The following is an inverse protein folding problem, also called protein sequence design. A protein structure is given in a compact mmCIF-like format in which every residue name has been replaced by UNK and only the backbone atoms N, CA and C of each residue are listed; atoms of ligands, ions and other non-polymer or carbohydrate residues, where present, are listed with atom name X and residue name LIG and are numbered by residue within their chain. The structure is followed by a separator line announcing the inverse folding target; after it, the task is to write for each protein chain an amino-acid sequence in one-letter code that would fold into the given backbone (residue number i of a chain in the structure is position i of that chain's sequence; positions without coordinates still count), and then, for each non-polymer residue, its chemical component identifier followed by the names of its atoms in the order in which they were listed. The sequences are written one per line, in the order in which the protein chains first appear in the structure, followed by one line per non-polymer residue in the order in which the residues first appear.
data_IF_346706117000
#
_entry.id   IF_346706117000
#
_cell.length_a   1.000
_cell.length_b   1.000
_cell.length_c   1.000
_cell.angle_alpha   90.00
_cell.angle_beta   90.00
_cell.angle_gamma   90.00
#
_symmetry.space_group_name_H-M   'P 1'
#
loop_
_entity.id
_entity.type
_entity.pdbx_description
1 polymer ?
#
# COMPACT_ATOMS: atom_id res chain seq x y z
N UNK A 1 -8.00 -7.96 -31.67
CA UNK A 1 -7.88 -9.42 -31.53
C UNK A 1 -7.62 -9.22 -30.26
N UNK A 2 -7.46 -8.54 -29.49
CA UNK A 2 -7.10 -8.74 -27.60
C UNK A 2 -8.34 -9.17 -27.08
N UNK A 3 -9.51 -8.97 -27.56
CA UNK A 3 -10.68 -9.37 -26.81
C UNK A 3 -11.65 -10.32 -27.08
N UNK A 4 -10.88 -11.30 -28.15
CA UNK A 4 -11.43 -12.57 -28.83
C UNK A 4 -11.29 -13.99 -27.46
N UNK A 5 -10.01 -13.20 -26.80
CA UNK A 5 -9.77 -14.86 -25.49
C UNK A 5 -11.48 -14.70 -24.88
N UNK A 6 -11.38 -13.29 -24.01
CA UNK A 6 -12.30 -12.60 -23.24
C UNK A 6 -14.03 -13.12 -24.09
N UNK A 7 -14.21 -12.75 -24.92
CA UNK A 7 -15.42 -13.22 -25.49
C UNK A 7 -16.00 -14.50 -25.80
N UNK A 8 -14.79 -15.57 -25.81
CA UNK A 8 -15.05 -16.60 -25.93
C UNK A 8 -14.88 -17.35 -24.23
N UNK A 9 -14.19 -16.87 -23.65
CA UNK A 9 -14.47 -16.87 -22.23
C UNK A 9 -15.92 -16.53 -21.79
N UNK A 10 -16.49 -15.46 -21.77
CA UNK A 10 -18.13 -14.99 -21.40
C UNK A 10 -18.49 -16.24 -21.91
N UNK A 11 -18.54 -16.43 -23.72
CA UNK A 11 -19.64 -16.74 -24.33
C UNK A 11 -19.77 -18.47 -23.46
N UNK A 12 -18.55 -19.27 -23.61
CA UNK A 12 -18.39 -20.82 -22.73
C UNK A 12 -18.82 -20.83 -21.31
N UNK A 13 -18.68 -19.69 -20.46
CA UNK A 13 -19.06 -19.58 -19.30
C UNK A 13 -20.81 -19.16 -19.12
N UNK A 14 -21.03 -18.68 -20.04
CA UNK A 14 -22.63 -18.30 -20.25
C UNK A 14 -23.34 -20.15 -20.52
N UNK A 15 -22.81 -20.33 -21.90
CA UNK A 15 -23.26 -22.04 -21.84
C UNK A 15 -23.90 -23.23 -20.98
N UNK A 16 -22.73 -23.05 -19.81
CA UNK A 16 -22.31 -23.25 -18.82
C UNK A 16 -23.25 -22.90 -17.69
N UNK A 17 -23.37 -21.95 -17.04
CA UNK A 17 -23.91 -21.04 -16.53
C UNK A 17 -25.37 -20.46 -16.06
N UNK A 18 -25.47 -20.21 -17.25
CA UNK A 18 -26.46 -19.44 -18.15
C UNK A 18 -26.54 -17.97 -17.46
N UNK A 19 -27.81 -17.81 -16.98
CA UNK A 19 -27.86 -16.41 -16.49
C UNK A 19 -27.77 -15.75 -15.45
N UNK A 20 -27.75 -17.06 -14.49
CA UNK A 20 -27.43 -17.07 -13.20
C UNK A 20 -25.66 -16.45 -13.09
N UNK A 21 -24.87 -16.89 -14.39
CA UNK A 21 -23.12 -16.62 -14.42
C UNK A 21 -23.27 -14.77 -14.80
N UNK A 22 -24.22 -14.88 -15.41
CA UNK A 22 -23.90 -13.08 -16.30
C UNK A 22 -24.41 -12.29 -14.74
N UNK A 23 -25.83 -12.47 -14.16
CA UNK A 23 -26.26 -11.83 -12.83
C UNK A 23 -25.22 -11.66 -11.90
N UNK A 24 -24.71 -13.11 -11.50
CA UNK A 24 -23.23 -12.65 -10.78
C UNK A 24 -22.02 -12.02 -11.03
N UNK A 25 -21.44 -12.39 -12.60
CA UNK A 25 -20.73 -11.53 -12.81
C UNK A 25 -20.90 -9.46 -13.23
N UNK A 26 -22.49 -9.38 -13.38
CA UNK A 26 -22.72 -8.33 -13.39
C UNK A 26 -22.24 -7.48 -11.55
N UNK A 27 -22.70 -8.51 -11.30
CA UNK A 27 -23.02 -8.08 -9.46
C UNK A 27 -21.54 -8.13 -8.71
N UNK A 28 -20.22 -8.81 -9.25
CA UNK A 28 -19.31 -8.77 -9.08
C UNK A 28 -18.57 -7.84 -9.73
N UNK A 29 -19.10 -7.16 -10.72
CA UNK A 29 -18.71 -5.82 -10.72
C UNK A 29 -18.97 -4.64 -10.87
N UNK A 30 -20.21 -4.72 -10.76
CA UNK A 30 -20.78 -3.23 -11.08
C UNK A 30 -21.85 -3.34 -9.76
N UNK A 31 -22.26 -3.94 -9.16
CA UNK A 31 -22.85 -4.34 -8.10
C UNK A 31 -22.11 -3.83 -6.65
N UNK A 32 -20.82 -4.40 -6.76
CA UNK A 32 -19.38 -4.00 -6.10
C UNK A 32 -18.91 -2.68 -6.30
N UNK A 33 -18.55 -1.97 -7.32
CA UNK A 33 -18.35 -0.88 -7.33
C UNK A 33 -19.32 0.29 -6.70
N UNK A 34 -20.69 -0.04 -7.34
CA UNK A 34 -22.08 0.75 -6.67
C UNK A 34 -22.31 0.58 -5.26
N UNK A 35 -21.84 -0.25 -4.59
CA UNK A 35 -21.80 -0.71 -3.25
C UNK A 35 -23.11 -1.46 -2.84
N UNK A 36 -24.10 -2.13 -3.89
CA UNK A 36 -25.04 -2.95 -4.04
C UNK A 36 -24.69 -4.33 -4.61
N UNK A 37 -24.58 -5.24 -3.38
CA UNK A 37 -24.12 -6.74 -2.89
C UNK A 37 -25.13 -7.28 -1.85
N UNK A 38 -25.40 -8.35 -2.78
CA UNK A 38 -26.25 -9.18 -1.95
C UNK A 38 -25.88 -9.99 -0.97
N UNK A 39 -24.77 -9.50 -1.14
CA UNK A 39 -23.44 -10.31 0.89
C UNK A 39 -22.71 -9.49 0.87
N UNK A 40 -22.54 -9.98 1.79
CA UNK A 40 -21.40 -9.01 2.79
C UNK A 40 -19.86 -9.23 2.13
N UNK A 41 -19.74 -7.09 1.41
CA UNK A 41 -18.89 -6.82 0.75
C UNK A 41 -17.73 -5.92 1.85
N UNK A 42 -16.72 -6.13 1.77
CA UNK A 42 -15.65 -5.90 2.09
C UNK A 42 -15.77 -4.34 2.21
N UNK A 43 -17.10 -3.47 2.92
CA UNK A 43 -16.83 -2.04 2.97
C UNK A 43 -16.01 -1.23 3.58
N UNK A 44 -15.12 -0.85 2.97
CA UNK A 44 -14.33 0.30 3.91
C UNK A 44 -14.23 1.00 4.27
N UNK A 45 -14.03 2.20 4.81
CA UNK A 45 -14.39 3.76 4.74
C UNK A 45 -13.41 4.43 3.72
N UNK A 46 -13.41 5.65 3.37
CA UNK A 46 -11.89 5.98 2.40
C UNK A 46 -10.88 6.29 3.03
N UNK A 47 -10.22 6.68 4.02
CA UNK A 47 -9.00 6.13 4.86
C UNK A 47 -8.76 4.39 4.67
N UNK A 48 -9.26 3.66 4.28
CA UNK A 48 -8.89 2.51 4.45
C UNK A 48 -7.66 2.45 3.11
N UNK A 49 -8.06 2.71 2.22
CA UNK A 49 -6.52 2.59 1.11
C UNK A 49 -5.76 3.66 1.29
N UNK A 50 -5.44 4.74 2.21
CA UNK A 50 -4.25 5.26 3.23
C UNK A 50 -3.70 4.47 3.58
N UNK A 51 -4.32 3.79 5.12
CA UNK A 51 -3.80 2.96 5.73
C UNK A 51 -3.18 1.62 4.96
N UNK A 52 -3.53 1.17 4.14
CA UNK A 52 -3.32 -0.14 3.85
C UNK A 52 -1.94 0.18 2.69
N UNK A 53 -1.40 1.48 2.27
CA UNK A 53 -0.35 1.99 1.75
C UNK A 53 0.45 2.23 2.87
N UNK A 54 -0.12 2.59 3.53
CA UNK A 54 0.87 2.94 4.54
C UNK A 54 1.45 1.58 5.33
N UNK A 55 0.48 0.67 5.38
CA UNK A 55 1.17 -0.97 6.26
C UNK A 55 1.78 -1.44 5.25
N UNK A 56 1.39 -1.65 4.05
CA UNK A 56 1.53 -2.79 2.76
C UNK A 56 3.16 -2.30 2.33
N UNK A 57 3.50 -0.90 2.49
CA UNK A 57 4.81 -0.52 2.08
C UNK A 57 5.91 -0.57 3.05
N UNK A 58 5.66 -1.09 4.35
CA UNK A 58 6.98 -1.03 5.21
C UNK A 58 7.55 -2.05 4.92
N UNK A 59 8.92 -2.30 4.76
CA UNK A 59 9.97 -0.97 5.61
C UNK A 59 9.68 0.30 4.87
N UNK A 60 9.62 0.84 3.86
CA UNK A 60 9.64 1.70 2.84
C UNK A 60 9.28 3.30 3.61
N UNK A 61 8.02 2.57 3.97
CA UNK A 61 7.02 3.71 4.85
C UNK A 61 7.83 4.04 5.67
N UNK A 62 8.63 3.39 6.60
CA UNK A 62 9.87 4.06 8.03
C UNK A 62 10.80 4.53 7.83
N UNK A 63 10.93 4.13 6.56
CA UNK A 63 12.36 5.08 5.90
C UNK A 63 11.91 6.58 5.50
N UNK A 64 11.08 6.42 4.80
CA UNK A 64 10.36 8.14 4.78
C UNK A 64 9.88 8.60 6.01
N UNK A 65 9.51 7.90 6.90
CA UNK A 65 9.44 8.65 8.10
C UNK A 65 10.27 9.39 8.60
N UNK A 66 11.43 7.72 9.05
CA UNK A 66 13.12 9.03 9.25
C UNK A 66 13.62 10.06 8.98
N UNK A 67 13.45 9.90 7.21
CA UNK A 67 14.17 10.76 7.08
C UNK A 67 13.20 12.29 6.82
N UNK A 68 12.19 12.22 7.29
CA UNK A 68 11.22 13.54 7.68
C UNK A 68 11.91 13.86 8.58
N UNK A 69 11.82 13.28 9.75
CA UNK A 69 12.41 13.53 10.85
C UNK A 69 13.97 14.48 10.63
N UNK A 70 14.57 13.79 9.75
CA UNK A 70 16.26 14.56 9.29
C UNK A 70 16.02 15.97 8.06
N UNK A 71 15.09 16.36 7.61
CA UNK A 71 14.84 17.53 7.46
C UNK A 71 15.17 18.62 7.89
N UNK A 72 15.71 19.25 7.37
CA UNK A 72 16.36 21.14 7.84
C UNK A 72 14.53 21.82 7.40
N UNK A 73 13.65 21.82 8.15
CA UNK A 73 12.50 22.00 7.69
C UNK A 73 12.60 23.43 7.20
N UNK A 74 13.81 24.48 8.02
CA UNK A 74 14.05 25.77 7.19
C UNK A 74 14.35 25.69 6.56
N UNK A 75 14.72 24.46 5.68
CA UNK A 75 15.61 24.86 4.66
C UNK A 75 14.28 24.52 3.31
N UNK A 76 13.62 23.79 3.44
CA UNK A 76 12.88 23.14 3.05
C UNK A 76 11.09 24.51 2.67
N UNK A 77 11.35 25.86 2.79
CA UNK A 77 10.83 27.10 2.59
C UNK A 77 10.38 27.01 0.48
N UNK A 78 9.56 25.89 0.15
CA UNK A 78 9.14 25.66 -0.81
C UNK A 78 9.09 27.32 -1.61
N UNK A 79 8.77 27.76 -0.57
CA UNK A 79 7.33 29.32 -1.24
C UNK A 79 8.57 30.30 -0.55
N UNK A 80 8.44 31.72 -1.11
CA UNK A 80 8.43 32.91 -0.71
C UNK A 80 7.24 33.00 0.33
N UNK A 81 7.98 33.75 2.05
CA UNK A 81 7.56 34.42 2.67
C UNK A 81 6.56 35.46 1.99
N UNK A 82 4.86 35.19 2.17
CA UNK A 82 4.05 36.43 2.12
C UNK A 82 3.61 36.25 -0.04
N UNK A 83 3.72 35.04 -0.20
CA UNK A 83 3.46 34.57 -1.43
C UNK A 83 1.71 33.76 -1.50
N UNK A 84 1.04 34.60 -2.03
CA UNK A 84 -0.50 34.01 -2.27
C UNK A 84 -0.53 32.39 -2.47
N UNK A 85 -2.15 31.96 -1.74
CA UNK A 85 -1.81 30.35 -2.10
C UNK A 85 -2.28 30.17 -3.33
N UNK A 86 -2.73 30.86 -4.31
CA UNK A 86 -2.82 30.72 -6.12
C UNK A 86 -1.72 30.72 -6.27
N UNK A 87 -0.84 31.71 -6.05
CA UNK A 87 0.95 31.72 -6.70
C UNK A 87 1.88 30.43 -5.89
N UNK A 88 1.77 29.57 -4.92
CA UNK A 88 1.73 28.43 -4.51
C UNK A 88 1.30 27.32 -4.99
N UNK A 89 0.12 27.49 -4.96
CA UNK A 89 -0.78 25.87 -6.39
C UNK A 89 0.12 26.11 -8.03
N UNK A 90 0.15 27.52 -8.16
CA UNK A 90 0.78 28.00 -9.60
C UNK A 90 2.30 27.31 -9.79
N UNK A 91 2.75 27.40 -8.41
CA UNK A 91 4.40 27.45 -8.56
C UNK A 91 4.66 25.65 -8.21
N UNK A 92 3.83 24.99 -7.56
CA UNK A 92 3.79 24.07 -7.46
C UNK A 92 3.46 22.48 -8.64
N UNK A 93 2.55 23.09 -9.37
CA UNK A 93 1.69 22.80 -10.50
C UNK A 93 3.28 22.64 -11.49
N UNK A 94 3.74 23.95 -11.81
CA UNK A 94 4.86 24.68 -12.53
C UNK A 94 6.03 23.71 -12.48
N UNK A 95 6.37 23.03 -11.63
CA UNK A 95 7.32 22.14 -10.56
C UNK A 95 7.02 21.15 -11.00
N UNK A 96 5.78 20.67 -10.49
CA UNK A 96 5.29 19.41 -11.20
C UNK A 96 5.23 19.19 -12.90
N UNK A 97 5.32 20.17 -13.41
CA UNK A 97 5.21 20.03 -15.05
C UNK A 97 6.63 19.81 -15.45
N UNK A 98 7.87 19.93 -14.98
CA UNK A 98 8.65 20.30 -15.29
C UNK A 98 9.55 19.24 -14.71
N UNK A 99 9.07 17.86 -14.14
CA UNK A 99 9.41 16.84 -14.11
C UNK A 99 9.59 16.20 -15.14
N UNK A 100 10.32 14.93 -15.27
CA UNK A 100 10.88 13.89 -16.31
C UNK A 100 9.52 13.49 -16.84
N UNK A 101 9.28 13.12 -17.91
CA UNK A 101 8.22 12.40 -18.61
C UNK A 101 7.50 11.22 -17.80
N UNK A 102 8.76 10.43 -17.48
CA UNK A 102 8.42 8.93 -16.71
C UNK A 102 7.91 8.94 -15.17
N UNK A 103 9.26 10.62 -14.74
CA UNK A 103 8.01 10.65 -13.40
C UNK A 103 6.54 11.31 -13.58
N UNK A 104 6.51 11.82 -14.71
CA UNK A 104 4.92 12.56 -14.34
C UNK A 104 3.78 10.98 -14.84
N UNK A 105 4.71 10.57 -15.89
CA UNK A 105 3.59 9.23 -16.00
C UNK A 105 3.87 8.32 -14.65
N UNK A 106 4.59 8.15 -13.91
CA UNK A 106 4.86 7.40 -12.89
C UNK A 106 3.65 7.85 -11.68
N UNK A 107 3.54 9.90 -11.59
CA UNK A 107 2.66 10.44 -10.53
C UNK A 107 1.13 9.62 -11.18
N UNK A 108 1.17 10.41 -12.77
CA UNK A 108 -0.11 9.87 -13.06
C UNK A 108 -0.57 8.52 -12.72
N UNK A 109 -0.14 7.45 -13.09
CA UNK A 109 -0.40 6.07 -12.87
C UNK A 109 -1.23 6.01 -10.82
N UNK A 110 -0.37 6.49 -10.44
CA UNK A 110 -0.15 6.36 -8.97
C UNK A 110 -1.75 7.29 -8.50
N UNK A 111 -1.63 8.30 -8.68
CA UNK A 111 -3.11 9.09 -8.78
C UNK A 111 -4.21 8.37 -9.15
N UNK A 112 -3.99 8.21 -10.12
CA UNK A 112 -5.26 7.36 -11.24
C UNK A 112 -5.81 6.62 -10.43
N UNK A 113 -5.06 5.21 -10.49
CA UNK A 113 -5.46 3.83 -9.46
C UNK A 113 -5.53 4.07 -8.31
N UNK A 114 -5.11 5.23 -7.73
CA UNK A 114 -5.34 5.31 -6.36
C UNK A 114 -6.66 5.73 -6.07
N UNK A 115 -7.16 7.11 -6.50
CA UNK A 115 -8.33 7.91 -6.47
C UNK A 115 -9.50 6.48 -7.18
N UNK A 116 -9.88 5.84 -8.37
CA UNK A 116 -10.20 5.30 -9.52
C UNK A 116 -10.55 3.74 -7.73
N UNK A 117 -10.21 3.53 -6.87
CA UNK A 117 -10.00 2.47 -6.14
C UNK A 117 -10.32 3.04 -4.23
N UNK A 118 -10.59 4.65 -4.22
CA UNK A 118 -11.07 4.89 -3.40
C UNK A 118 -12.39 5.25 -3.60
N UNK A 119 -13.12 5.32 -4.79
CA UNK A 119 -14.63 5.90 -5.31
C UNK A 119 -15.72 4.44 -4.96
N UNK A 120 -14.78 3.20 -4.99
CA UNK A 120 -15.77 1.93 -4.55
C UNK A 120 -16.08 1.86 -3.37
N UNK A 121 -17.30 1.58 -2.36
CA UNK A 121 -17.47 1.36 -1.43
C UNK A 121 -16.75 -0.37 -0.94
N UNK A 122 -16.83 -1.20 -1.34
CA UNK A 122 -15.93 -2.31 -1.77
C UNK A 122 -14.74 -2.41 -1.60
N UNK A 123 -13.77 -2.16 -0.30
CA UNK A 123 -12.34 -1.75 -0.81
C UNK A 123 -11.41 -3.62 -0.30
N UNK A 124 -10.41 -3.83 -1.02
CA UNK A 124 -9.40 -4.85 -0.61
C UNK A 124 -8.44 -4.20 -0.62
N UNK A 125 -7.56 -4.76 0.20
CA UNK A 125 -5.51 -4.23 0.07
C UNK A 125 -5.17 -4.60 -1.62
N UNK A 126 -5.56 -5.55 -1.77
CA UNK A 126 -4.86 -6.28 -3.15
C UNK A 126 -4.94 -5.55 -4.73
N UNK A 127 -5.87 -4.80 -4.74
CA UNK A 127 -6.53 -3.67 -5.34
C UNK A 127 -5.32 -2.50 -5.77
N UNK A 128 -4.84 -1.97 -4.73
CA UNK A 128 -3.70 -1.17 -4.84
C UNK A 128 -2.06 -1.82 -5.04
N UNK A 129 -2.27 -2.70 -5.50
CA UNK A 129 -1.11 -3.50 -5.96
C UNK A 129 -0.46 -3.23 -6.84
N UNK A 130 -1.28 -2.81 -7.89
CA UNK A 130 -0.51 -2.28 -9.62
C UNK A 130 -0.10 -0.78 -9.22
N UNK A 131 -0.27 0.00 -7.94
CA UNK A 131 0.73 1.28 -7.69
C UNK A 131 1.84 0.62 -7.46
N UNK A 132 2.56 -0.21 -7.06
CA UNK A 132 3.96 -0.64 -5.81
C UNK A 132 4.81 -0.67 -6.48
N UNK A 133 4.97 -1.33 -7.87
CA UNK A 133 6.03 -0.72 -9.10
C UNK A 133 6.46 0.78 -9.00
N UNK A 134 5.26 1.18 -9.29
CA UNK A 134 5.69 2.87 -9.50
C UNK A 134 5.92 3.52 -8.42
N UNK A 135 5.42 3.50 -7.01
CA UNK A 135 6.09 3.55 -5.89
C UNK A 135 7.15 3.64 -5.83
N UNK A 136 7.77 2.25 -6.12
CA UNK A 136 9.39 1.71 -5.58
C UNK A 136 10.09 2.79 -6.68
N UNK A 137 9.69 2.85 -8.13
CA UNK A 137 10.26 3.92 -8.66
C UNK A 137 11.08 5.30 -8.22
N UNK A 138 9.57 6.09 -7.75
CA UNK A 138 9.84 7.66 -6.82
C UNK A 138 10.33 7.00 -5.64
N UNK A 139 10.45 5.93 -4.64
CA UNK A 139 11.59 5.83 -3.55
C UNK A 139 12.59 5.53 -3.82
N UNK A 140 12.44 4.76 -5.26
CA UNK A 140 14.26 4.76 -5.74
C UNK A 140 14.99 5.82 -6.18
N UNK A 141 14.36 7.10 -6.74
CA UNK A 141 14.75 8.14 -6.87
C UNK A 141 14.89 8.96 -5.53
N UNK A 142 14.23 9.28 -4.58
CA UNK A 142 13.93 10.16 -3.81
C UNK A 142 15.41 9.09 -2.44
N UNK A 143 15.51 7.68 -2.24
CA UNK A 143 16.73 7.08 -1.81
C UNK A 143 18.00 7.80 -2.56
N UNK A 144 18.09 7.89 -3.84
CA UNK A 144 19.22 8.31 -4.40
C UNK A 144 19.51 9.43 -3.97
N UNK A 145 18.55 10.40 -4.11
CA UNK A 145 18.73 11.78 -3.63
C UNK A 145 19.54 11.84 -2.18
N UNK A 146 18.74 11.32 -1.98
CA UNK A 146 19.00 11.33 0.07
C UNK A 146 20.61 10.86 0.01
N UNK A 147 21.08 9.69 -0.59
CA UNK A 147 22.55 9.46 -0.72
C UNK A 147 23.51 10.12 -1.40
N UNK A 148 23.03 10.89 -2.19
CA UNK A 148 23.58 11.77 -3.06
C UNK A 148 24.48 13.38 -2.10
N UNK A 149 23.51 13.52 -0.80
CA UNK A 149 23.50 14.64 -0.26
C UNK A 149 24.18 14.17 1.40
N UNK A 150 24.48 12.93 1.00
CA UNK A 150 25.61 12.43 2.51
C UNK A 150 24.67 12.34 3.38
N UNK A 151 23.03 12.33 3.46
CA UNK A 151 22.53 12.23 4.73
C UNK A 151 22.35 10.84 5.66
N UNK A 152 22.87 11.05 6.71
CA UNK A 152 22.55 9.90 7.71
C UNK A 152 21.38 9.31 8.15
N UNK A 153 20.37 9.37 7.68
CA UNK A 153 19.05 8.99 7.19
C UNK A 153 19.65 7.62 6.76
N UNK A 154 19.98 6.94 5.99
CA UNK A 154 20.90 5.37 5.55
C UNK A 154 21.29 4.82 6.87
N UNK A 155 22.11 5.44 7.68
CA UNK A 155 22.94 4.93 8.66
C UNK A 155 21.99 4.91 9.61
N UNK A 156 21.33 5.83 10.27
CA UNK A 156 20.11 5.28 11.10
C UNK A 156 18.99 4.48 10.47
N UNK A 157 18.33 4.65 9.67
CA UNK A 157 17.29 3.28 8.99
C UNK A 157 17.86 2.22 9.41
N UNK A 158 19.40 2.21 8.49
CA UNK A 158 20.13 0.51 8.90
C UNK A 158 20.38 -0.20 10.28
N UNK A 159 20.57 0.81 11.39
CA UNK A 159 20.53 0.02 12.74
C UNK A 159 18.97 0.37 13.07
N UNK A 160 18.22 1.20 13.00
CA UNK A 160 16.45 0.64 13.44
C UNK A 160 16.00 -0.89 12.51
N UNK A 161 16.34 -1.28 11.69
CA UNK A 161 16.24 -2.12 11.03
C UNK A 161 16.79 -3.24 11.33
N UNK A 162 18.44 -3.30 11.83
CA UNK A 162 19.26 -4.27 12.47
C UNK A 162 18.84 -4.45 13.34
N UNK A 163 18.51 -3.79 14.32
CA UNK A 163 17.77 -3.57 15.44
C UNK A 163 16.29 -4.45 15.77
N UNK A 164 15.63 -4.44 15.05
CA UNK A 164 14.45 -4.65 14.56
C UNK A 164 14.65 -6.14 14.26
N UNK A 165 15.19 -6.50 13.03
CA UNK A 165 15.80 -7.55 12.89
C UNK A 165 16.09 -8.54 13.90
N UNK A 166 16.99 -8.08 14.78
CA UNK A 166 17.41 -8.52 15.87
C UNK A 166 16.78 -8.87 16.63
N UNK A 167 15.60 -7.88 17.12
CA UNK A 167 14.64 -8.25 18.19
C UNK A 167 13.30 -9.16 17.89
N UNK A 168 13.32 -9.51 16.38
CA UNK A 168 12.14 -10.42 15.60
C UNK A 168 13.02 -11.99 15.62
N UNK A 169 14.43 -11.69 15.66
CA UNK A 169 15.63 -13.26 15.77
C UNK A 169 14.99 -13.65 17.37
N UNK A 170 15.60 -12.52 18.40
CA UNK A 170 15.43 -13.15 19.67
C UNK A 170 14.05 -13.43 19.86
N UNK A 171 13.26 -13.18 19.86
CA UNK A 171 11.52 -12.93 20.12
C UNK A 171 11.17 -14.78 19.19
N UNK A 172 11.54 -14.74 18.27
CA UNK A 172 11.09 -16.28 17.62
C UNK A 172 12.15 -17.00 18.36
N UNK A 173 13.59 -17.23 18.69
CA UNK A 173 14.13 -18.28 19.32
C UNK A 173 13.82 -18.34 20.69
N UNK A 174 13.61 -17.32 21.83
CA UNK A 174 12.78 -17.19 22.53
C UNK A 174 11.41 -17.93 22.62
N UNK A 175 10.51 -17.82 21.38
CA UNK A 175 9.44 -18.71 21.35
C UNK A 175 9.53 -20.18 21.07
N UNK A 176 10.30 -20.53 20.12
CA UNK A 176 11.42 -21.88 19.59
C UNK A 176 11.79 -22.80 20.28
N UNK A 177 12.11 -21.74 21.94
CA UNK A 177 12.77 -22.79 22.63
C UNK A 177 12.11 -23.36 23.95
N UNK A 178 10.63 -22.79 23.46
CA UNK A 178 9.90 -23.04 24.95
C UNK A 178 9.84 -22.18 25.84
N UNK A 179 10.29 -20.82 25.89
CA UNK A 179 10.73 -19.88 27.26
C UNK A 179 9.05 -19.46 27.32
N UNK A 180 8.56 -19.24 26.55
CA UNK A 180 7.16 -18.77 26.48
C UNK A 180 5.96 -19.53 27.16
N UNK A 181 5.63 -19.78 28.35
CA UNK A 181 4.24 -20.42 28.28
C UNK A 181 3.35 -20.77 27.77
N UNK A 182 3.03 -21.89 27.20
CA UNK A 182 1.46 -22.06 26.06
C UNK A 182 0.33 -21.35 26.60
N UNK A 183 0.23 -20.96 27.93
CA UNK A 183 -0.86 -20.12 28.63
C UNK A 183 -1.23 -18.88 28.00
N UNK A 184 0.32 -17.91 26.96
CA UNK A 184 -0.31 -17.16 27.08
C UNK A 184 -0.84 -17.07 25.87
N UNK A 185 -0.64 -18.01 24.72
CA UNK A 185 -1.34 -18.29 23.50
C UNK A 185 -2.60 -18.90 23.51
N UNK A 186 -2.92 -19.43 24.23
CA UNK A 186 -4.10 -20.28 24.40
C UNK A 186 -5.39 -19.06 25.48
N UNK A 187 -5.00 -18.29 25.28
CA UNK A 187 -5.97 -16.79 26.28
C UNK A 187 -6.66 -16.23 24.95
N UNK A 188 -7.83 -15.75 24.41
CA UNK A 188 -8.21 -14.50 23.91
C UNK A 188 -9.14 -14.99 23.22
N UNK A 189 -9.55 -13.83 22.35
CA UNK A 189 -10.14 -14.11 20.89
C UNK A 189 -9.69 -14.97 19.79
N UNK A 190 -8.05 -15.15 19.84
CA UNK A 190 -7.58 -15.98 18.88
C UNK A 190 -6.61 -17.12 19.29
N UNK A 191 -7.40 -17.72 20.48
CA UNK A 191 -6.53 -18.71 21.05
C UNK A 191 -6.37 -19.62 20.37
N UNK A 192 -7.56 -20.32 19.53
CA UNK A 192 -7.30 -21.77 18.69
C UNK A 192 -6.44 -21.47 17.45
N UNK A 193 -6.47 -20.24 17.06
CA UNK A 193 -5.54 -19.64 15.47
C UNK A 193 -4.00 -19.21 16.22
N UNK A 194 -4.03 -18.62 17.50
CA UNK A 194 -2.55 -18.58 17.80
C UNK A 194 -2.02 -20.06 18.00
N UNK A 195 -2.57 -20.84 18.71
CA UNK A 195 -1.91 -22.55 19.23
C UNK A 195 -1.76 -23.51 17.77
N UNK A 196 -2.70 -23.13 16.91
CA UNK A 196 -2.47 -23.63 15.49
C UNK A 196 -1.35 -22.93 14.73
N UNK A 197 -0.81 -21.84 15.10
CA UNK A 197 0.40 -20.93 14.58
C UNK A 197 1.70 -21.69 15.51
N UNK A 198 1.68 -21.59 16.59
CA UNK A 198 2.37 -22.03 17.37
C UNK A 198 3.12 -23.20 17.00
N UNK A 199 2.00 -24.31 17.09
CA UNK A 199 2.17 -26.06 16.50
C UNK A 199 2.74 -26.49 15.13
N UNK A 200 2.63 -25.22 14.26
CA UNK A 200 3.30 -25.17 13.03
C UNK A 200 4.99 -24.48 12.69
N UNK A 201 5.45 -24.45 14.01
CA UNK A 201 6.12 -23.54 14.00
C UNK A 201 7.45 -24.48 14.70
N UNK A 202 6.95 -25.31 15.51
CA UNK A 202 7.53 -26.95 16.21
C UNK A 202 8.12 -27.75 15.00
#
# INVERSE_FOLDING_TARGET
LSLIPYAAWISAAYVQGGQSFIDLMLEENTGRFMGKMSYDSHENPLWYNFLTIIWGWIPWTLVLLISLFGLKWKNISLLPEGSSFGERIKKAWNKFRSQSPLQLFTWVVILFIFVFYCIPKSKRSVYLLPIYPFMAVLIAEYLLALVQRGAKVFKISAYIFASLALLLTITFAVVRLGLIPDSVWGTGKHAMENVGFMNALE
#
